data_IF_542606691620
#
_entry.id   IF_542606691620
#
_cell.length_a   1.000
_cell.length_b   1.000
_cell.length_c   1.000
_cell.angle_alpha   90.00
_cell.angle_beta   90.00
_cell.angle_gamma   90.00
#
_symmetry.space_group_name_H-M   'P 1'
#
loop_
_entity.id
_entity.type
_entity.pdbx_description
1 polymer ?
#
# COMPACT_ATOMS: atom_id res chain seq x y z
N UNK A 1 -6.85 -25.93 -30.21
CA UNK A 1 -7.15 -26.25 -28.66
C UNK A 1 -8.10 -27.13 -28.43
N UNK A 2 -7.11 -27.63 -27.20
CA UNK A 2 -8.25 -28.46 -26.34
C UNK A 2 -9.39 -28.02 -25.48
N UNK A 3 -10.60 -28.86 -26.01
CA UNK A 3 -11.58 -28.39 -25.31
C UNK A 3 -12.12 -29.01 -23.98
N UNK A 4 -12.45 -28.20 -23.49
CA UNK A 4 -12.98 -28.78 -21.81
C UNK A 4 -14.13 -28.64 -21.66
N UNK A 5 -14.82 -29.68 -21.30
CA UNK A 5 -16.65 -29.62 -20.26
C UNK A 5 -16.55 -29.67 -19.15
N UNK A 6 -16.73 -28.29 -18.44
CA UNK A 6 -16.80 -28.49 -16.67
C UNK A 6 -18.44 -28.56 -16.41
N UNK A 7 -18.48 -28.95 -15.75
CA UNK A 7 -20.06 -29.40 -14.82
C UNK A 7 -19.44 -28.66 -13.62
N UNK A 8 -20.70 -27.20 -13.81
CA UNK A 8 -20.49 -26.40 -12.69
C UNK A 8 -21.89 -26.15 -11.46
N UNK A 9 -21.93 -26.54 -10.67
CA UNK A 9 -22.91 -26.13 -9.92
C UNK A 9 -23.71 -24.58 -10.23
N UNK A 10 -24.76 -24.11 -10.71
CA UNK A 10 -25.32 -23.67 -10.84
C UNK A 10 -25.27 -21.81 -10.18
N UNK A 11 -25.80 -22.05 -9.06
CA UNK A 11 -24.63 -20.85 -7.84
C UNK A 11 -23.30 -20.47 -8.00
N UNK A 12 -22.19 -21.58 -8.33
CA UNK A 12 -20.85 -20.92 -8.71
C UNK A 12 -21.01 -20.41 -10.49
N UNK A 13 -21.73 -21.22 -11.34
CA UNK A 13 -21.62 -20.19 -12.42
C UNK A 13 -22.17 -19.08 -12.61
N UNK A 14 -23.12 -18.81 -12.00
CA UNK A 14 -24.11 -17.51 -11.78
C UNK A 14 -22.62 -16.48 -11.05
N UNK A 15 -22.16 -16.91 -10.24
CA UNK A 15 -20.77 -16.14 -9.36
C UNK A 15 -19.61 -15.66 -10.23
N UNK A 16 -19.62 -16.96 -11.12
CA UNK A 16 -18.28 -16.63 -12.05
C UNK A 16 -19.15 -15.63 -13.08
N UNK A 17 -20.01 -15.94 -13.81
CA UNK A 17 -20.73 -14.50 -14.55
C UNK A 17 -20.70 -13.14 -14.16
N UNK A 18 -21.08 -13.00 -12.55
CA UNK A 18 -21.43 -11.77 -12.12
C UNK A 18 -20.11 -11.19 -12.47
N UNK A 19 -19.12 -12.03 -11.66
CA UNK A 19 -17.61 -11.54 -11.43
C UNK A 19 -17.36 -11.44 -12.78
N UNK A 20 -17.42 -11.92 -14.19
CA UNK A 20 -16.71 -11.63 -15.28
C UNK A 20 -17.53 -10.39 -15.85
N UNK A 21 -19.12 -9.84 -15.47
CA UNK A 21 -19.62 -8.88 -15.74
C UNK A 21 -18.92 -7.57 -15.09
N UNK A 22 -18.70 -7.40 -14.06
CA UNK A 22 -18.31 -6.59 -12.71
C UNK A 22 -16.75 -6.32 -13.94
N UNK A 23 -15.89 -7.29 -14.21
CA UNK A 23 -14.51 -7.12 -14.59
C UNK A 23 -14.81 -6.71 -15.90
N UNK A 24 -15.74 -6.88 -16.95
CA UNK A 24 -15.69 -6.16 -18.41
C UNK A 24 -14.82 -7.68 -19.11
N UNK A 25 -14.93 -9.00 -18.44
CA UNK A 25 -14.24 -9.80 -19.09
C UNK A 25 -15.57 -11.33 -19.35
N UNK A 26 -15.24 -12.54 -20.51
CA UNK A 26 -15.10 -13.33 -20.57
C UNK A 26 -15.10 -14.48 -19.29
N UNK A 27 -16.22 -14.78 -19.17
CA UNK A 27 -16.58 -15.63 -18.17
C UNK A 27 -15.41 -16.85 -18.71
N UNK A 28 -15.02 -17.41 -19.52
CA UNK A 28 -13.95 -18.20 -20.13
C UNK A 28 -12.48 -17.96 -19.79
N UNK A 29 -12.27 -16.30 -19.53
CA UNK A 29 -10.53 -16.33 -19.41
C UNK A 29 -11.07 -16.02 -18.08
N UNK A 30 -11.81 -15.33 -17.25
CA UNK A 30 -11.79 -15.86 -15.59
C UNK A 30 -11.51 -17.38 -14.91
N UNK A 31 -12.34 -18.25 -15.93
CA UNK A 31 -12.15 -19.65 -15.52
C UNK A 31 -10.68 -19.83 -15.66
N UNK A 32 -9.60 -19.51 -17.30
CA UNK A 32 -8.73 -19.89 -17.13
C UNK A 32 -7.58 -19.25 -16.27
N UNK A 33 -7.97 -17.88 -15.91
CA UNK A 33 -7.54 -16.99 -14.56
C UNK A 33 -7.50 -17.97 -13.45
N UNK A 34 -8.40 -18.40 -13.00
CA UNK A 34 -8.80 -19.07 -11.57
C UNK A 34 -8.16 -20.21 -11.59
N UNK A 35 -8.08 -21.84 -12.42
CA UNK A 35 -7.66 -22.33 -13.29
C UNK A 35 -5.93 -22.17 -12.48
N UNK A 36 -5.21 -21.09 -13.67
CA UNK A 36 -3.99 -20.78 -13.49
C UNK A 36 -3.32 -20.29 -11.97
N UNK A 37 -4.19 -19.28 -11.51
CA UNK A 37 -4.03 -19.08 -10.25
C UNK A 37 -4.06 -20.21 -8.88
N UNK A 38 -4.70 -21.09 -9.20
CA UNK A 38 -4.68 -22.51 -8.38
C UNK A 38 -3.61 -23.38 -9.06
N UNK A 39 -3.15 -23.53 -9.80
CA UNK A 39 -1.94 -24.39 -10.70
C UNK A 39 -1.05 -23.61 -9.79
N UNK A 40 -0.60 -22.44 -10.15
CA UNK A 40 0.68 -21.19 -9.43
C UNK A 40 0.46 -21.38 -7.90
N UNK A 41 -0.13 -21.81 -7.29
CA UNK A 41 -0.57 -22.13 -5.58
C UNK A 41 -0.06 -23.48 -5.18
N UNK A 42 -0.51 -24.40 -6.12
CA UNK A 42 0.04 -25.90 -6.08
C UNK A 42 1.35 -25.29 -6.66
N UNK A 43 1.93 -24.98 -7.45
CA UNK A 43 3.39 -24.91 -8.11
C UNK A 43 4.22 -24.70 -6.27
N UNK A 44 3.61 -23.56 -6.09
CA UNK A 44 4.07 -22.48 -5.10
C UNK A 44 4.30 -23.54 -3.94
N UNK A 45 3.32 -24.25 -3.41
CA UNK A 45 3.41 -24.90 -2.18
C UNK A 45 4.01 -26.55 -2.48
N UNK A 46 3.93 -27.01 -3.37
CA UNK A 46 4.73 -27.99 -4.16
C UNK A 46 6.46 -27.90 -3.91
N UNK A 47 6.57 -26.63 -4.60
CA UNK A 47 8.33 -25.78 -4.01
C UNK A 47 8.87 -25.67 -3.12
N UNK A 48 7.94 -25.10 -2.10
CA UNK A 48 8.08 -24.82 -0.83
C UNK A 48 8.16 -26.00 0.01
N UNK A 49 8.43 -27.18 -0.41
CA UNK A 49 8.88 -28.12 0.32
C UNK A 49 10.23 -28.01 0.16
N UNK A 50 10.94 -27.16 -0.06
CA UNK A 50 12.39 -27.06 0.10
C UNK A 50 12.60 -25.44 0.99
N UNK A 51 12.58 -25.41 1.84
CA UNK A 51 12.96 -24.49 3.17
C UNK A 51 13.78 -22.87 2.90
N UNK A 52 14.37 -22.83 1.70
CA UNK A 52 14.53 -21.65 1.04
C UNK A 52 13.76 -20.45 0.44
N UNK A 53 12.27 -20.38 0.01
CA UNK A 53 11.55 -20.12 -0.15
C UNK A 53 10.67 -18.86 0.92
N UNK A 54 10.13 -19.34 1.85
CA UNK A 54 10.05 -18.36 3.05
C UNK A 54 11.40 -17.31 3.55
N UNK A 55 12.32 -18.03 3.88
CA UNK A 55 12.92 -16.98 3.66
C UNK A 55 13.37 -16.30 2.79
N UNK A 56 13.57 -16.53 2.07
CA UNK A 56 13.63 -15.39 0.66
C UNK A 56 12.64 -14.13 0.62
N UNK A 57 11.50 -14.64 0.98
CA UNK A 57 10.12 -13.75 1.38
C UNK A 57 9.99 -12.64 2.08
N UNK A 58 10.42 -13.65 3.22
CA UNK A 58 10.68 -12.85 4.91
C UNK A 58 11.83 -11.81 5.27
N UNK A 59 12.53 -12.18 4.44
CA UNK A 59 14.00 -11.17 3.92
C UNK A 59 14.13 -10.07 3.40
N UNK A 60 12.51 -10.36 2.36
CA UNK A 60 11.82 -9.10 1.30
C UNK A 60 10.96 -8.07 2.56
N UNK A 61 10.61 -8.71 3.10
CA UNK A 61 9.69 -8.01 3.76
C UNK A 61 10.02 -7.18 5.53
N UNK A 62 11.26 -7.77 6.22
CA UNK A 62 12.10 -7.34 6.87
C UNK A 62 12.34 -6.45 6.02
N UNK A 63 13.27 -6.07 5.06
CA UNK A 63 14.08 -5.23 4.05
C UNK A 63 12.79 -4.08 4.05
N UNK A 64 11.49 -4.37 3.00
CA UNK A 64 10.87 -2.84 3.14
C UNK A 64 10.45 -2.95 4.38
N UNK A 65 10.11 -4.05 5.62
CA UNK A 65 9.42 -2.69 6.80
C UNK A 65 10.85 -1.89 7.12
N UNK A 66 11.97 -2.02 6.84
CA UNK A 66 13.34 -1.33 7.65
C UNK A 66 13.49 -0.12 6.85
N UNK A 67 13.11 -0.20 5.22
CA UNK A 67 12.60 0.70 4.54
C UNK A 67 11.97 1.92 4.82
N UNK A 68 10.59 1.19 5.46
CA UNK A 68 9.88 1.97 6.03
C UNK A 68 9.97 2.42 7.19
N UNK A 69 10.50 2.24 8.28
CA UNK A 69 10.59 2.69 9.66
C UNK A 69 11.75 3.74 9.20
N UNK A 70 13.15 3.73 8.10
CA UNK A 70 13.70 4.95 7.69
C UNK A 70 12.66 5.75 7.21
N UNK A 71 12.36 5.79 6.32
CA UNK A 71 11.09 6.79 5.66
C UNK A 71 10.12 7.64 6.98
N UNK A 72 9.63 7.35 7.89
CA UNK A 72 9.02 7.63 8.88
C UNK A 72 9.64 8.48 10.13
N UNK A 73 11.04 7.83 10.30
CA UNK A 73 12.27 8.47 11.24
C UNK A 73 12.19 9.94 10.34
N UNK A 74 12.79 9.73 9.08
CA UNK A 74 13.10 11.03 8.48
C UNK A 74 11.86 12.33 8.29
N UNK A 75 10.65 11.58 8.02
CA UNK A 75 9.72 12.63 8.09
C UNK A 75 9.11 12.87 9.49
N UNK A 76 9.54 11.92 10.33
CA UNK A 76 9.14 12.63 12.32
C UNK A 76 10.50 13.49 12.06
N UNK A 77 11.68 13.70 11.79
CA UNK A 77 12.66 14.81 11.58
C UNK A 77 12.59 16.36 10.85
N UNK A 78 11.75 16.08 9.98
CA UNK A 78 11.10 16.90 8.96
C UNK A 78 10.05 18.08 9.51
N UNK A 79 9.28 16.85 10.35
CA UNK A 79 8.13 17.86 10.86
C UNK A 79 8.78 18.27 12.15
N UNK A 80 10.03 17.98 13.17
CA UNK A 80 9.92 18.53 13.86
C UNK A 80 10.64 20.20 13.29
N UNK A 81 11.58 20.23 11.96
CA UNK A 81 11.94 21.52 11.86
C UNK A 81 10.92 22.38 11.45
N UNK A 82 9.86 21.64 10.81
CA UNK A 82 9.07 22.93 10.38
C UNK A 82 8.42 23.34 11.43
N UNK A 83 7.88 22.26 12.85
CA UNK A 83 7.56 22.96 13.78
C UNK A 83 8.25 24.21 14.46
N UNK A 84 9.48 23.46 15.00
CA UNK A 84 10.27 24.53 15.17
C UNK A 84 10.39 26.04 14.36
N UNK A 85 10.43 25.64 12.96
CA UNK A 85 10.33 27.20 12.18
C UNK A 85 9.18 27.91 12.14
N UNK A 86 8.22 27.11 12.42
CA UNK A 86 7.29 27.64 13.03
C UNK A 86 6.97 28.41 13.78
N UNK A 87 7.07 28.14 15.02
CA UNK A 87 7.49 28.77 16.49
C UNK A 87 8.56 30.28 16.69
N UNK A 88 9.26 29.82 15.92
CA UNK A 88 10.19 30.70 15.38
C UNK A 88 9.52 32.19 14.53
N UNK A 89 8.94 31.59 13.94
CA UNK A 89 8.43 32.99 12.88
C UNK A 89 7.22 33.38 13.94
N UNK A 90 6.45 32.41 14.87
CA UNK A 90 5.00 32.76 15.64
C UNK A 90 5.77 34.15 16.58
N UNK A 91 7.25 33.60 17.55
CA UNK A 91 7.93 34.30 18.22
C UNK A 91 8.34 35.71 17.33
N UNK A 92 9.05 35.69 16.10
CA UNK A 92 9.39 37.43 15.33
C UNK A 92 8.45 37.83 15.27
N UNK A 93 6.58 37.23 15.11
CA UNK A 93 5.60 37.86 14.56
C UNK A 93 4.89 38.58 15.79
N UNK A 94 5.48 38.35 17.02
CA UNK A 94 4.80 38.93 18.50
C UNK A 94 6.00 40.29 18.89
N UNK A 95 7.22 39.66 18.39
CA UNK A 95 8.29 40.80 18.90
C UNK A 95 7.94 42.04 17.38
N UNK A 96 7.52 42.01 16.53
CA UNK A 96 7.46 42.95 15.66
C UNK A 96 6.04 43.30 16.13
N UNK A 97 5.19 42.77 16.66
CA UNK A 97 3.82 43.55 16.94
C UNK A 97 4.25 44.57 18.25
N UNK A 98 4.90 44.00 19.67
CA UNK A 98 5.55 44.68 20.83
C UNK A 98 6.01 46.15 20.06
N UNK A 99 6.77 45.80 19.04
CA UNK A 99 7.61 47.09 18.67
C UNK A 99 6.76 48.15 18.14
N UNK A 100 5.84 47.33 17.31
CA UNK A 100 4.85 48.73 16.86
C UNK A 100 3.59 48.92 17.45
N UNK A 101 3.22 48.82 18.87
CA UNK A 101 2.38 49.07 19.88
C UNK A 101 3.35 50.26 21.13
N UNK A 102 5.14 49.51 21.06
CA UNK A 102 5.19 51.08 21.91
C UNK A 102 5.47 52.34 21.33
N UNK A 103 5.73 52.01 19.77
CA UNK A 103 5.95 53.38 18.62
C UNK A 103 5.02 54.08 18.88
N UNK A 104 3.78 53.20 18.58
CA UNK A 104 2.01 54.07 18.91
C UNK A 104 2.37 55.00 19.96
N UNK A 105 2.61 54.63 21.37
CA UNK A 105 2.48 55.12 22.50
C UNK A 105 2.76 56.45 22.38
N UNK A 106 4.28 56.16 22.15
CA UNK A 106 4.69 57.53 22.08
C UNK A 106 4.93 58.75 21.57
N UNK A 107 3.35 58.61 20.76
CA UNK A 107 3.50 60.13 19.74
C UNK A 107 2.22 60.53 20.22
#
# INVERSE_FOLDING_TARGET
MPTIHLSLPEWLYDELKQRAEELGVQVTDLVKFYIKKGLELEESSSEENTEKGEDSRDKKYEEEIALLSAKVAQLDALMLDVLKKLKMLEEEEEEDREGVEIVKNEK
#
